data_IF_845074663473
#
_entry.id   IF_845074663473
#
_cell.length_a   1.000
_cell.length_b   1.000
_cell.length_c   1.000
_cell.angle_alpha   90.00
_cell.angle_beta   90.00
_cell.angle_gamma   90.00
#
_symmetry.space_group_name_H-M   'P 1'
#
loop_
_entity.id
_entity.type
_entity.pdbx_description
1 polymer ?
#
# COMPACT_ATOMS: atom_id res chain seq x y z
N UNK A 1 11.95 -21.45 -8.78
CA UNK A 1 11.13 -20.65 -8.12
C UNK A 1 11.24 -19.87 -6.42
N UNK A 2 11.65 -20.95 -5.91
CA UNK A 2 11.46 -21.23 -3.84
C UNK A 2 11.76 -19.91 -3.56
N UNK A 3 13.58 -19.26 -4.25
CA UNK A 3 14.08 -18.08 -3.54
C UNK A 3 13.48 -16.75 -4.27
N UNK A 4 12.74 -16.72 -5.19
CA UNK A 4 12.42 -15.58 -5.90
C UNK A 4 11.86 -14.33 -5.26
N UNK A 5 10.59 -14.86 -4.53
CA UNK A 5 9.63 -14.23 -3.67
C UNK A 5 10.02 -13.77 -2.34
N UNK A 6 11.02 -14.13 -1.56
CA UNK A 6 11.72 -13.64 -0.53
C UNK A 6 12.26 -12.26 -1.12
N UNK A 7 13.20 -12.68 -2.09
CA UNK A 7 14.07 -11.69 -2.93
C UNK A 7 13.16 -10.22 -3.55
N UNK A 8 12.22 -10.56 -3.99
CA UNK A 8 11.34 -9.47 -4.77
C UNK A 8 10.69 -8.50 -3.46
N UNK A 9 10.13 -9.58 -2.35
CA UNK A 9 9.52 -8.79 -1.00
C UNK A 9 11.19 -7.94 -0.47
N UNK A 10 11.80 -8.42 -0.36
CA UNK A 10 13.06 -7.53 0.43
C UNK A 10 13.28 -6.16 -0.87
N UNK A 11 13.41 -6.72 -1.99
CA UNK A 11 14.13 -5.49 -3.15
C UNK A 11 12.51 -4.15 -3.04
N UNK A 12 11.04 -4.95 -2.77
CA UNK A 12 10.56 -3.46 -2.76
C UNK A 12 10.46 -3.25 -1.15
N UNK A 13 10.95 -3.86 -0.42
CA UNK A 13 11.44 -3.06 0.73
C UNK A 13 12.17 -2.10 1.28
N UNK A 14 13.69 -2.31 0.14
CA UNK A 14 14.80 -2.12 0.43
C UNK A 14 14.78 -0.57 -0.84
N UNK A 15 14.05 -0.52 -1.65
CA UNK A 15 13.35 0.57 -2.61
C UNK A 15 13.02 1.56 -1.67
N UNK A 16 11.51 1.09 -1.21
CA UNK A 16 11.31 1.82 -0.27
C UNK A 16 11.28 2.56 0.81
N UNK A 17 12.79 1.92 1.37
CA UNK A 17 13.03 2.64 2.44
C UNK A 17 14.15 3.21 2.08
N UNK A 18 14.71 3.14 0.75
CA UNK A 18 15.87 3.95 0.19
C UNK A 18 15.73 5.04 -0.23
N UNK A 19 14.29 5.19 -0.89
CA UNK A 19 13.64 6.50 -1.56
C UNK A 19 12.71 6.98 -0.66
N UNK A 20 13.43 7.45 0.30
CA UNK A 20 12.36 7.75 1.54
C UNK A 20 10.88 7.85 2.44
N UNK A 21 11.45 5.79 2.59
CA UNK A 21 9.98 5.29 2.77
C UNK A 21 8.87 5.54 1.60
N UNK A 22 9.17 5.89 0.45
CA UNK A 22 7.78 6.60 -0.43
C UNK A 22 6.80 7.25 -0.13
N UNK A 23 7.52 8.70 0.64
CA UNK A 23 6.77 9.86 0.66
C UNK A 23 6.61 11.03 -0.85
N UNK A 24 7.59 10.37 -1.71
CA UNK A 24 7.50 11.32 -3.03
C UNK A 24 6.39 10.17 -3.89
N UNK A 25 5.95 11.09 -4.82
CA UNK A 25 4.64 10.23 -5.60
C UNK A 25 5.20 9.62 -6.37
N UNK A 26 5.75 9.46 -7.18
CA UNK A 26 6.70 8.68 -8.03
C UNK A 26 7.14 7.49 -7.40
N UNK A 27 7.60 7.63 -6.36
CA UNK A 27 8.19 6.52 -5.68
C UNK A 27 7.24 5.40 -5.29
N UNK A 28 5.79 5.82 -4.70
CA UNK A 28 4.64 5.61 -4.26
C UNK A 28 4.34 4.75 -5.52
N UNK A 29 3.83 5.44 -6.46
CA UNK A 29 3.53 4.96 -8.16
C UNK A 29 4.66 3.88 -8.23
N UNK A 30 6.09 3.52 -8.40
CA UNK A 30 6.24 2.24 -8.85
C UNK A 30 6.63 0.89 -7.40
N UNK A 31 5.93 1.64 -6.14
CA UNK A 31 6.22 0.64 -5.59
C UNK A 31 4.45 0.15 -5.90
N UNK A 32 3.57 0.53 -5.69
CA UNK A 32 2.31 -0.14 -6.83
C UNK A 32 2.64 -0.51 -7.37
N UNK A 33 3.05 -0.29 -8.46
CA UNK A 33 2.98 -0.90 -9.89
C UNK A 33 3.56 -2.47 -9.72
N UNK A 34 4.92 -1.95 -9.05
CA UNK A 34 5.82 -3.53 -8.28
C UNK A 34 5.13 -4.21 -7.81
N UNK A 35 4.10 -4.17 -7.13
CA UNK A 35 3.40 -4.97 -5.88
C UNK A 35 2.04 -5.18 -7.12
N UNK A 36 1.69 -4.67 -7.95
CA UNK A 36 0.57 -5.22 -8.28
C UNK A 36 0.81 -6.50 -9.46
N UNK A 37 1.92 -5.67 -10.09
CA UNK A 37 3.12 -6.57 -10.78
C UNK A 37 3.09 -8.04 -10.79
N UNK A 38 4.07 -8.00 -9.54
CA UNK A 38 4.50 -9.38 -8.87
C UNK A 38 3.28 -10.28 -8.28
N UNK A 39 2.13 -9.69 -7.86
CA UNK A 39 1.14 -9.82 -7.28
C UNK A 39 0.41 -10.60 -8.71
N UNK A 40 -0.12 -10.01 -9.92
CA UNK A 40 -0.16 -10.73 -11.11
C UNK A 40 0.61 -11.62 -11.70
N UNK A 41 1.92 -11.62 -11.39
CA UNK A 41 3.02 -12.95 -12.28
C UNK A 41 2.42 -13.98 -11.09
N UNK A 42 2.39 -14.19 -9.78
CA UNK A 42 2.58 -14.32 -9.03
C UNK A 42 1.41 -15.27 -9.09
N UNK A 43 -0.25 -14.58 -9.45
CA UNK A 43 -0.93 -15.20 -9.89
C UNK A 43 -1.71 -16.15 -10.93
N UNK A 44 -0.57 -15.94 -11.82
CA UNK A 44 -0.37 -16.48 -13.25
C UNK A 44 0.12 -17.87 -12.39
N UNK A 45 1.40 -17.90 -12.27
CA UNK A 45 1.89 -18.46 -11.97
C UNK A 45 1.25 -19.97 -10.94
N UNK A 46 0.53 -19.38 -9.83
CA UNK A 46 -0.52 -20.29 -9.72
C UNK A 46 -1.27 -20.96 -10.04
N UNK A 47 -2.11 -20.24 -10.93
CA UNK A 47 -3.25 -20.52 -11.86
C UNK A 47 -2.65 -21.90 -13.03
N UNK A 48 -1.22 -21.55 -13.41
CA UNK A 48 -0.81 -22.72 -14.38
C UNK A 48 -0.32 -23.65 -13.19
N UNK A 49 0.28 -23.73 -11.75
CA UNK A 49 0.07 -24.76 -11.33
C UNK A 49 -1.20 -25.28 -10.57
N UNK A 50 -2.44 -24.77 -10.59
CA UNK A 50 -3.21 -25.10 -10.52
C UNK A 50 -3.96 -25.82 -11.38
N UNK A 51 -4.00 -25.35 -12.69
CA UNK A 51 -4.03 -26.58 -13.62
C UNK A 51 -3.65 -28.28 -14.08
N UNK A 52 -2.36 -27.81 -13.05
CA UNK A 52 -1.77 -29.31 -12.92
C UNK A 52 -1.37 -29.58 -11.66
N UNK A 53 -1.72 -29.37 -10.88
CA UNK A 53 -1.89 -29.82 -8.94
C UNK A 53 -3.33 -29.16 -7.67
N UNK A 54 -3.96 -29.72 -7.82
CA UNK A 54 -5.02 -29.76 -7.00
C UNK A 54 -4.46 -29.31 -5.35
N UNK A 55 -4.20 -27.95 -5.36
CA UNK A 55 -3.87 -27.62 -3.89
C UNK A 55 -4.76 -26.66 -3.29
N UNK A 56 -5.60 -27.14 -1.99
CA UNK A 56 -6.28 -26.37 -1.02
C UNK A 56 -5.65 -25.20 -0.32
N UNK A 57 -4.39 -24.77 -0.36
CA UNK A 57 -3.79 -23.54 0.63
C UNK A 57 -4.43 -21.93 0.44
N UNK A 58 -4.93 -22.04 -0.96
CA UNK A 58 -5.06 -20.55 -1.64
C UNK A 58 -6.25 -19.85 -0.20
N UNK A 59 -6.90 -20.57 -0.10
CA UNK A 59 -8.48 -20.32 0.63
C UNK A 59 -8.05 -20.28 2.18
N UNK A 60 -7.03 -20.79 3.01
CA UNK A 60 -6.99 -19.94 4.30
C UNK A 60 -6.17 -18.85 4.48
N UNK A 61 -5.54 -17.96 3.26
CA UNK A 61 -5.09 -17.10 2.95
C UNK A 61 -6.19 -15.77 3.36
N UNK A 62 -6.63 -16.23 2.99
CA UNK A 62 -8.33 -14.84 2.37
C UNK A 62 -8.61 -14.77 3.94
N UNK A 63 -8.83 -15.67 4.60
CA UNK A 63 -9.51 -16.43 5.77
C UNK A 63 -9.00 -15.74 7.39
N UNK A 64 -7.64 -15.01 7.29
CA UNK A 64 -7.09 -14.87 8.52
C UNK A 64 -7.73 -13.51 8.74
N UNK A 65 -7.77 -13.29 10.54
CA UNK A 65 -8.56 -12.29 10.88
C UNK A 65 -7.98 -10.68 10.25
N UNK A 66 -6.22 -10.66 10.10
CA UNK A 66 -6.21 -9.84 9.29
C UNK A 66 -6.11 -8.99 8.21
N UNK A 67 -6.56 -9.94 6.96
CA UNK A 67 -7.26 -10.14 5.73
C UNK A 67 -8.51 -9.61 6.37
N UNK A 68 -9.51 -10.27 6.90
CA UNK A 68 -10.78 -10.17 6.49
C UNK A 68 -10.79 -7.93 7.13
N UNK A 69 -10.35 -8.06 8.19
CA UNK A 69 -10.21 -6.61 8.95
C UNK A 69 -9.72 -5.44 7.89
N UNK A 70 -8.89 -5.77 7.01
CA UNK A 70 -8.10 -5.51 6.15
C UNK A 70 -9.42 -4.95 4.57
N UNK A 71 -9.69 -6.01 4.54
CA UNK A 71 -10.57 -6.03 3.46
C UNK A 71 -12.28 -4.89 4.03
N UNK A 72 -12.63 -5.56 4.82
CA UNK A 72 -13.91 -4.66 5.65
C UNK A 72 -13.21 -2.90 5.85
N UNK A 73 -11.91 -2.38 6.16
CA UNK A 73 -11.51 -1.23 6.16
C UNK A 73 -11.13 -0.51 4.80
N UNK A 74 -10.91 -1.40 3.45
CA UNK A 74 -11.05 -0.94 2.49
C UNK A 74 -12.64 -1.02 1.74
N UNK A 75 -13.12 -1.97 2.17
CA UNK A 75 -14.75 -1.35 1.60
C UNK A 75 -14.86 -0.60 2.18
N UNK A 76 -14.93 -0.06 3.41
CA UNK A 76 -15.62 1.13 4.43
C UNK A 76 -15.00 2.82 3.93
N UNK A 77 -13.83 2.45 3.46
CA UNK A 77 -13.20 3.35 2.16
C UNK A 77 -13.56 4.01 1.08
N UNK A 78 -13.73 2.74 0.44
CA UNK A 78 -14.18 2.49 -0.85
C UNK A 78 -15.54 3.90 -0.75
N UNK A 79 -16.77 2.58 0.22
CA UNK A 79 -18.15 3.54 0.76
C UNK A 79 -18.29 4.74 0.71
N UNK A 80 -17.17 5.16 1.00
CA UNK A 80 -17.21 7.01 1.28
C UNK A 80 -16.65 7.93 -0.01
N UNK A 81 -16.31 7.10 -0.79
CA UNK A 81 -16.32 7.81 -2.27
C UNK A 81 -17.82 7.87 -3.44
N UNK A 82 -18.41 7.01 -2.91
CA UNK A 82 -20.08 6.47 -3.64
C UNK A 82 -20.91 8.18 -3.48
N UNK A 83 -21.10 8.87 -4.12
CA UNK A 83 -21.78 9.97 -4.37
C UNK A 83 -23.08 9.80 -3.77
N UNK A 84 -23.67 10.12 -2.47
CA UNK A 84 -24.85 9.74 -1.59
C UNK A 84 -25.89 10.74 -1.83
N UNK A 85 -27.57 10.61 -1.54
CA UNK A 85 -28.58 12.30 -2.05
C UNK A 85 -28.32 12.31 -0.67
N UNK A 86 -28.89 14.09 -0.56
CA UNK A 86 -28.85 14.73 0.03
C UNK A 86 -29.24 14.40 1.30
N UNK A 87 -30.29 13.91 1.53
CA UNK A 87 -31.08 12.91 2.46
C UNK A 87 -30.48 11.82 3.52
N UNK A 88 -29.83 11.36 2.26
CA UNK A 88 -28.76 10.15 3.08
C UNK A 88 -27.51 10.48 3.76
N UNK A 89 -26.78 11.44 3.04
CA UNK A 89 -25.23 12.58 3.28
C UNK A 89 -25.78 12.87 4.59
N UNK A 90 -26.71 14.13 4.88
CA UNK A 90 -27.26 14.81 6.25
C UNK A 90 -27.46 14.13 7.12
N UNK A 91 -27.81 12.37 7.20
CA UNK A 91 -28.13 11.36 8.36
C UNK A 91 -26.45 10.87 8.50
N UNK A 92 -25.74 10.46 7.68
CA UNK A 92 -24.65 9.62 7.71
C UNK A 92 -23.30 10.87 8.44
N UNK A 93 -23.81 12.14 7.70
CA UNK A 93 -22.67 12.94 8.07
C UNK A 93 -22.87 14.55 7.18
N UNK A 94 -23.39 15.47 8.85
CA UNK A 94 -23.88 16.32 8.38
C UNK A 94 -23.10 18.09 8.51
N UNK A 95 -21.84 17.37 8.87
CA UNK A 95 -20.68 18.55 8.86
C UNK A 95 -19.77 17.88 7.47
N UNK A 96 -20.06 17.19 6.61
CA UNK A 96 -19.53 16.49 5.27
C UNK A 96 -20.59 17.60 4.58
N UNK A 97 -21.79 17.51 4.51
CA UNK A 97 -22.87 18.07 3.85
C UNK A 97 -22.72 19.67 3.97
N UNK A 98 -22.85 20.03 5.45
CA UNK A 98 -22.56 21.42 5.26
C UNK A 98 -21.27 21.98 4.70
N UNK A 99 -20.26 20.85 4.54
CA UNK A 99 -18.79 21.53 4.13
C UNK A 99 -18.98 21.33 2.13
N UNK A 100 -19.53 20.97 1.83
CA UNK A 100 -20.11 20.65 0.72
C UNK A 100 -20.79 22.33 0.09
N UNK A 101 -21.83 22.28 0.90
CA UNK A 101 -23.13 23.28 0.69
C UNK A 101 -22.09 24.71 1.07
N UNK A 102 -20.95 25.34 1.69
CA UNK A 102 -20.22 26.17 1.82
C UNK A 102 -19.15 25.98 0.72
N UNK A 103 -18.39 25.62 0.08
CA UNK A 103 -17.60 25.18 -1.20
C UNK A 103 -18.60 25.76 -2.47
N UNK A 104 -20.04 26.02 -2.56
CA UNK A 104 -20.27 26.47 -3.38
C UNK A 104 -20.40 25.40 -4.93
N UNK A 105 -19.64 24.50 -4.93
CA UNK A 105 -19.85 24.02 -5.99
C UNK A 105 -20.82 22.75 -6.50
N UNK A 106 -21.90 23.10 -7.14
CA UNK A 106 -22.53 22.66 -7.75
C UNK A 106 -23.97 23.23 -7.68
N UNK A 107 -24.07 24.46 -6.44
CA UNK A 107 -25.07 24.98 -6.26
C UNK A 107 -25.82 24.64 -5.07
N UNK A 108 -24.86 23.81 -4.06
CA UNK A 108 -25.30 22.91 -2.93
C UNK A 108 -26.16 21.68 -3.05
N UNK A 109 -26.43 21.48 -4.15
CA UNK A 109 -27.29 20.15 -4.35
C UNK A 109 -27.24 19.01 -5.70
N UNK A 110 -27.03 18.47 -4.58
CA UNK A 110 -26.33 17.20 -6.04
C UNK A 110 -26.18 15.99 -4.81
N UNK A 111 -26.04 15.02 -5.57
CA UNK A 111 -25.22 13.62 -4.81
C UNK A 111 -24.02 14.02 -4.60
N UNK A 112 -23.53 14.01 -3.28
CA UNK A 112 -22.16 14.12 -2.68
C UNK A 112 -21.35 12.78 -2.16
N UNK A 113 -20.00 12.36 -1.99
CA UNK A 113 -19.46 11.59 -1.25
C UNK A 113 -19.46 12.34 -0.19
N UNK A 114 -18.96 11.62 0.87
CA UNK A 114 -18.66 11.42 1.86
C UNK A 114 -17.26 11.76 2.70
N UNK A 115 -15.85 11.43 1.63
CA UNK A 115 -15.08 11.94 1.48
C UNK A 115 -15.28 13.60 0.76
N UNK A 116 -14.82 14.57 1.22
CA UNK A 116 -14.09 15.87 1.15
C UNK A 116 -13.01 16.08 0.54
N UNK A 117 -11.92 15.06 0.28
CA UNK A 117 -10.99 15.15 -0.61
C UNK A 117 -11.20 13.45 -1.71
N UNK A 118 -12.05 13.74 -2.67
CA UNK A 118 -12.21 11.75 -3.23
C UNK A 118 -10.65 10.86 -3.74
N UNK A 119 -9.98 12.15 -4.41
CA UNK A 119 -9.35 11.86 -5.04
C UNK A 119 -8.10 11.29 -3.75
N UNK A 120 -7.71 12.12 -3.16
CA UNK A 120 -6.61 11.48 -2.17
C UNK A 120 -7.65 10.26 -1.07
N UNK A 121 -8.72 10.11 -1.08
CA UNK A 121 -9.71 9.08 -0.85
C UNK A 121 -9.00 7.38 -1.66
N UNK A 122 -9.02 7.89 -3.09
CA UNK A 122 -9.18 7.04 -4.39
C UNK A 122 -7.40 6.60 -3.81
N UNK A 123 -6.74 7.39 -4.22
CA UNK A 123 -5.34 6.99 -3.66
C UNK A 123 -5.14 6.29 -2.69
N UNK A 124 -5.31 6.59 -1.66
CA UNK A 124 -5.62 6.26 -0.63
C UNK A 124 -5.86 4.35 -0.09
N UNK A 125 -6.97 4.76 -1.17
CA UNK A 125 -7.62 3.24 -1.43
C UNK A 125 -6.61 2.25 -2.05
N UNK A 126 -6.39 2.43 -3.62
CA UNK A 126 -5.54 2.10 -4.15
C UNK A 126 -4.32 1.50 -3.44
N UNK A 127 -3.41 2.38 -2.70
CA UNK A 127 -2.21 2.29 -1.83
C UNK A 127 -2.76 1.47 -0.56
N UNK A 128 -3.70 1.45 -0.09
CA UNK A 128 -4.30 0.14 0.67
C UNK A 128 -4.40 -1.48 0.22
N UNK A 129 -5.36 -1.29 -1.16
CA UNK A 129 -4.98 -2.51 -1.96
C UNK A 129 -3.95 -2.84 -2.16
N UNK A 130 -2.57 -1.83 -2.57
CA UNK A 130 -1.17 -2.58 -2.69
C UNK A 130 -0.65 -3.28 -1.69
N UNK A 131 -1.16 -2.99 0.02
CA UNK A 131 -0.49 -3.19 1.03
C UNK A 131 -1.24 -4.74 1.32
N UNK A 132 -2.49 -4.72 0.82
CA UNK A 132 -3.47 -5.99 1.30
C UNK A 132 -2.61 -7.15 0.09
N UNK A 133 -2.42 -7.06 -0.97
CA UNK A 133 -1.83 -7.76 -1.82
C UNK A 133 -0.71 -8.29 -1.97
N UNK A 134 0.14 -7.39 -0.79
CA UNK A 134 1.66 -7.32 -0.62
C UNK A 134 1.67 -8.02 1.06
N UNK A 135 0.77 -7.99 1.80
CA UNK A 135 1.05 -9.03 3.00
C UNK A 135 0.02 -10.06 2.31
N UNK A 136 -0.85 -10.55 1.46
CA UNK A 136 -0.61 -11.91 0.75
C UNK A 136 0.41 -12.85 0.41
N UNK A 137 1.44 -11.93 -0.71
CA UNK A 137 2.07 -12.25 -1.18
C UNK A 137 3.10 -12.46 -0.24
N UNK A 138 3.40 -11.73 1.02
CA UNK A 138 4.48 -12.35 2.04
C UNK A 138 3.83 -13.70 2.53
N UNK A 139 2.57 -13.63 3.27
CA UNK A 139 2.00 -14.88 3.72
C UNK A 139 2.49 -16.17 2.66
N UNK A 140 2.15 -15.45 1.44
CA UNK A 140 2.60 -16.95 0.47
C UNK A 140 3.51 -17.19 0.49
N UNK A 141 4.52 -16.18 0.51
CA UNK A 141 6.18 -16.14 -0.21
C UNK A 141 6.69 -16.28 1.10
N UNK A 142 6.30 -16.45 2.26
CA UNK A 142 7.03 -16.86 3.93
C UNK A 142 6.67 -17.77 4.74
N UNK A 143 6.22 -18.85 4.18
CA UNK A 143 5.76 -20.20 4.96
C UNK A 143 6.67 -20.94 5.51
N UNK A 144 7.84 -20.46 4.66
CA UNK A 144 8.86 -21.72 5.25
C UNK A 144 10.11 -20.94 6.07
N UNK A 145 10.59 -21.51 7.08
CA UNK A 145 11.62 -20.78 7.94
C UNK A 145 12.54 -20.35 7.29
N UNK A 146 13.14 -20.73 6.47
CA UNK A 146 14.94 -20.18 5.79
C UNK A 146 14.36 -19.09 4.80
N UNK A 147 13.00 -18.81 4.64
CA UNK A 147 12.80 -17.69 3.47
C UNK A 147 12.66 -17.08 4.56
N UNK A 148 11.85 -16.69 5.50
CA UNK A 148 11.89 -16.03 6.67
C UNK A 148 12.95 -15.26 7.19
N UNK A 149 14.28 -16.55 7.64
CA UNK A 149 15.56 -16.22 7.72
C UNK A 149 16.35 -14.58 6.54
N UNK A 150 15.92 -15.33 5.63
CA UNK A 150 16.81 -14.12 4.12
C UNK A 150 16.19 -12.97 3.99
N UNK A 151 14.80 -12.85 4.18
CA UNK A 151 14.20 -11.62 4.40
C UNK A 151 14.46 -10.57 6.05
N UNK A 152 14.42 -11.34 6.99
CA UNK A 152 15.11 -11.22 8.20
C UNK A 152 16.50 -10.54 8.01
N UNK A 153 17.19 -11.51 7.96
CA UNK A 153 18.94 -11.08 7.86
C UNK A 153 18.98 -9.84 6.74
N UNK A 154 18.20 -9.62 5.57
CA UNK A 154 18.37 -8.68 4.47
C UNK A 154 17.65 -7.19 5.41
N UNK A 155 16.95 -7.62 5.82
CA UNK A 155 16.28 -6.67 6.56
C UNK A 155 17.41 -5.95 7.48
N UNK A 156 17.58 -6.69 8.45
CA UNK A 156 18.86 -6.72 9.52
C UNK A 156 20.29 -5.57 8.28
N UNK A 157 20.72 -6.38 7.79
CA UNK A 157 21.56 -5.59 6.61
C UNK A 157 21.09 -4.15 5.92
N UNK A 158 19.61 -4.22 5.28
CA UNK A 158 19.18 -3.22 5.23
C UNK A 158 19.48 -1.71 6.15
N UNK A 159 18.94 -1.98 7.31
CA UNK A 159 18.80 -1.10 8.43
C UNK A 159 19.62 -0.91 8.88
N UNK A 160 21.08 -1.46 9.22
CA UNK A 160 22.54 -1.18 9.51
C UNK A 160 22.88 -0.25 8.34
N UNK A 161 22.81 -0.47 7.51
CA UNK A 161 23.40 0.14 5.96
C UNK A 161 22.36 1.58 5.87
N UNK A 162 21.70 1.83 5.91
CA UNK A 162 20.80 3.03 6.47
C UNK A 162 21.05 3.39 7.52
N UNK A 163 21.12 3.11 8.95
CA UNK A 163 21.93 3.44 10.20
C UNK A 163 23.29 4.22 10.03
N UNK A 164 24.17 3.89 9.29
CA UNK A 164 25.32 3.96 8.74
C UNK A 164 25.50 5.19 7.85
N UNK A 165 24.41 5.45 6.90
CA UNK A 165 24.72 6.44 5.95
C UNK A 165 24.34 7.57 6.54
N UNK A 166 23.16 7.53 7.50
CA UNK A 166 22.50 8.60 8.16
C UNK A 166 23.74 8.91 9.61
N UNK A 167 24.40 8.33 10.02
CA UNK A 167 25.24 8.75 11.37
C UNK A 167 26.53 9.57 10.01
N UNK A 168 27.19 8.79 9.11
CA UNK A 168 27.85 9.34 8.17
C UNK A 168 27.54 11.10 7.77
N UNK A 169 26.34 11.05 6.77
CA UNK A 169 25.34 12.25 6.74
C UNK A 169 25.29 13.20 8.54
N UNK A 170 25.02 13.10 9.03
CA UNK A 170 25.59 13.87 10.57
C UNK A 170 26.70 14.52 10.93
N UNK A 171 27.52 12.88 10.76
CA UNK A 171 29.44 13.51 10.99
C UNK A 171 29.57 14.25 10.04
N UNK A 172 29.09 14.78 8.58
CA UNK A 172 29.76 15.25 7.71
C UNK A 172 28.90 17.01 7.85
N UNK A 173 28.41 17.14 8.50
CA UNK A 173 27.73 18.86 9.02
C UNK A 173 26.92 19.25 7.65
N UNK A 174 27.32 18.69 6.52
CA UNK A 174 26.75 19.21 5.39
C UNK A 174 25.05 18.93 5.55
N UNK A 175 24.34 19.95 5.25
CA UNK A 175 22.96 20.09 4.97
C UNK A 175 22.02 19.51 3.57
N UNK A 176 23.02 19.19 2.87
CA UNK A 176 22.68 18.14 1.57
C UNK A 176 22.03 16.88 2.10
N UNK A 177 20.57 16.79 2.27
CA UNK A 177 20.09 15.54 1.79
C UNK A 177 19.90 15.73 0.31
N UNK A 178 20.17 14.28 -0.38
CA UNK A 178 20.28 14.70 -2.12
C UNK A 178 19.39 14.90 -2.91
N UNK A 179 18.41 15.01 -2.15
CA UNK A 179 16.96 15.24 -3.34
C UNK A 179 16.32 16.86 -2.53
N UNK A 180 16.72 17.57 -1.52
CA UNK A 180 15.98 18.63 -1.28
C UNK A 180 16.94 19.83 -1.99
N UNK A 181 17.44 20.06 -2.87
CA UNK A 181 17.72 21.14 -3.23
C UNK A 181 16.09 22.64 -3.05
N UNK A 182 15.43 23.09 -2.24
CA UNK A 182 14.40 24.22 -2.61
C UNK A 182 15.02 25.30 -3.13
N UNK A 183 14.91 25.20 -4.41
CA UNK A 183 14.54 26.60 -5.62
C UNK A 183 14.62 27.68 -4.20
N UNK A 184 15.66 28.56 -4.35
CA UNK A 184 15.49 29.90 -3.72
C UNK A 184 14.47 31.28 -4.30
#
# INVERSE_FOLDING_TARGET
MTIMIPVLILAIVSFTAVFFAGIHVWAQSLMIFSIFGITVAALWAWAINKAFKRDSQATKVILDPVSISGILFLLWAGFQLIPLPDGILQFLSPSTKAAWETTGMAGGKGPFPISLYPYVTLNSVIFGVALLLFYWLALYGLHRRSRVHVVISGLLILGTLVSLYALAQAGTSSPYVPYFNAPD
#
